data_IF_491119970757
#
_entry.id   IF_491119970757
#
_cell.length_a   1.000
_cell.length_b   1.000
_cell.length_c   1.000
_cell.angle_alpha   90.00
_cell.angle_beta   90.00
_cell.angle_gamma   90.00
#
_symmetry.space_group_name_H-M   'P 1'
#
loop_
_entity.id
_entity.type
_entity.pdbx_description
1 polymer ?
#
# COMPACT_ATOMS: atom_id res chain seq x y z
N UNK A 1 -11.18 12.98 18.18
CA UNK A 1 -10.12 14.06 18.86
C UNK A 1 -8.58 13.61 18.43
N UNK A 2 -8.18 13.65 17.53
CA UNK A 2 -7.09 13.82 17.23
C UNK A 2 -6.14 14.54 18.30
N UNK A 3 -4.89 13.94 18.88
CA UNK A 3 -4.55 15.09 20.06
C UNK A 3 -3.36 15.42 19.34
N UNK A 4 -3.42 16.38 19.27
CA UNK A 4 -2.26 17.32 18.29
C UNK A 4 -1.14 17.58 19.32
N UNK A 5 -0.05 16.79 18.66
CA UNK A 5 0.86 16.71 19.54
C UNK A 5 2.00 18.24 19.89
N UNK A 6 1.35 18.80 19.36
CA UNK A 6 2.00 20.51 20.33
C UNK A 6 0.64 21.04 21.76
N UNK A 7 0.85 20.44 22.69
CA UNK A 7 0.71 21.24 23.77
C UNK A 7 0.60 20.36 25.02
N UNK A 8 1.56 20.56 26.15
CA UNK A 8 1.57 20.35 27.48
C UNK A 8 1.66 18.15 27.40
N UNK A 9 2.14 17.80 26.71
CA UNK A 9 2.99 16.57 27.79
C UNK A 9 3.10 16.63 29.18
N UNK A 10 2.41 16.04 29.74
CA UNK A 10 3.37 16.15 31.23
C UNK A 10 4.64 16.07 31.51
N UNK A 11 5.57 16.40 31.91
CA UNK A 11 6.75 16.28 32.60
C UNK A 11 6.60 14.74 33.45
N UNK A 12 7.46 13.45 33.18
CA UNK A 12 7.87 12.54 33.98
C UNK A 12 8.91 12.38 33.49
N UNK A 13 9.96 13.01 34.27
CA UNK A 13 11.09 12.89 34.48
C UNK A 13 11.41 11.91 36.07
N UNK A 14 11.89 11.20 36.30
CA UNK A 14 11.96 10.38 37.69
C UNK A 14 11.25 8.57 37.50
N UNK A 15 12.53 8.35 37.76
CA UNK A 15 12.64 6.46 37.37
C UNK A 15 11.57 6.10 37.44
N UNK A 16 10.96 5.17 36.46
CA UNK A 16 10.01 4.22 36.70
C UNK A 16 8.92 4.19 36.00
N UNK A 17 8.34 5.16 35.56
CA UNK A 17 6.97 5.70 34.58
C UNK A 17 6.69 5.69 33.52
N UNK A 18 6.04 4.77 32.64
CA UNK A 18 5.57 4.63 31.68
C UNK A 18 4.83 5.53 31.15
N UNK A 19 4.61 6.42 29.93
CA UNK A 19 3.48 7.04 29.37
C UNK A 19 2.09 6.52 29.81
N UNK A 20 1.24 7.36 31.12
CA UNK A 20 -0.02 7.11 31.60
C UNK A 20 -1.37 7.44 30.60
N UNK A 21 -1.56 6.31 29.57
CA UNK A 21 -2.81 6.33 28.92
C UNK A 21 -3.48 5.85 29.29
N UNK A 22 -4.64 6.11 30.53
CA UNK A 22 -5.79 5.39 31.36
C UNK A 22 -6.42 4.17 30.92
N UNK A 23 -6.58 3.15 31.72
CA UNK A 23 -8.00 2.14 30.75
C UNK A 23 -8.84 2.94 30.30
N UNK A 24 -9.43 2.69 29.66
CA UNK A 24 -10.52 3.41 28.30
C UNK A 24 -10.41 4.34 27.86
N UNK A 25 -9.06 4.46 27.12
CA UNK A 25 -8.73 5.23 25.72
C UNK A 25 -10.18 5.13 24.25
N UNK A 26 -10.41 6.10 23.88
CA UNK A 26 -10.77 6.10 22.85
C UNK A 26 -10.55 6.33 21.38
N UNK A 27 -9.16 5.80 21.57
CA UNK A 27 -8.45 5.97 20.36
C UNK A 27 -8.38 5.21 18.77
N UNK A 28 -9.02 5.74 18.05
CA UNK A 28 -9.33 5.46 16.61
C UNK A 28 -7.48 5.23 15.79
N UNK A 29 -7.27 6.01 16.14
CA UNK A 29 -6.36 6.49 15.07
C UNK A 29 -4.81 6.81 15.54
N UNK A 30 -3.85 6.06 15.22
CA UNK A 30 -2.65 6.40 15.63
C UNK A 30 -1.62 7.03 14.05
N UNK A 31 -0.89 8.06 14.05
CA UNK A 31 0.01 8.46 13.14
C UNK A 31 1.38 8.79 13.38
N UNK A 32 2.18 8.18 13.07
CA UNK A 32 3.53 8.63 13.38
C UNK A 32 4.55 9.39 12.53
N UNK A 33 3.48 9.92 11.44
CA UNK A 33 4.66 10.97 10.44
C UNK A 33 4.84 12.12 10.66
N UNK A 34 4.86 12.84 11.85
CA UNK A 34 5.08 14.06 11.97
C UNK A 34 6.57 13.66 12.34
N UNK A 35 7.85 14.08 11.43
CA UNK A 35 9.07 14.10 12.19
C UNK A 35 9.99 14.74 12.93
N UNK A 36 8.72 16.13 13.40
CA UNK A 36 8.87 16.75 14.92
C UNK A 36 8.49 15.99 16.04
N UNK A 37 7.45 14.77 15.98
CA UNK A 37 7.33 14.27 17.06
C UNK A 37 8.07 13.07 17.59
N UNK A 38 9.60 12.87 16.93
CA UNK A 38 10.06 12.39 17.70
C UNK A 38 11.62 13.13 18.07
N UNK A 39 11.90 14.24 17.95
CA UNK A 39 12.87 14.73 17.51
C UNK A 39 13.03 14.79 19.57
N UNK A 40 12.39 15.03 20.46
CA UNK A 40 12.45 14.81 21.58
C UNK A 40 12.75 13.65 22.30
N UNK A 41 12.66 12.53 21.92
CA UNK A 41 13.22 11.50 22.15
C UNK A 41 14.35 11.00 22.63
N UNK A 42 14.68 10.87 23.93
CA UNK A 42 16.38 10.65 24.05
C UNK A 42 16.97 9.50 23.69
N UNK A 43 18.14 9.76 22.96
CA UNK A 43 18.73 8.81 22.26
C UNK A 43 18.57 8.72 21.22
N UNK A 44 18.92 7.48 20.11
CA UNK A 44 18.46 7.43 19.06
C UNK A 44 17.62 8.38 18.14
N UNK A 45 16.40 8.64 18.59
CA UNK A 45 15.86 10.33 18.13
C UNK A 45 14.15 9.11 17.41
N UNK A 46 14.16 8.37 17.50
CA UNK A 46 12.71 7.88 16.90
C UNK A 46 11.66 6.73 17.81
N UNK A 47 10.61 6.06 17.37
CA UNK A 47 10.05 5.13 18.19
C UNK A 47 10.57 3.93 18.45
N UNK A 48 11.05 3.60 19.65
CA UNK A 48 11.34 2.17 19.13
C UNK A 48 10.33 1.40 19.51
N UNK A 49 10.71 -0.36 19.61
CA UNK A 49 9.92 -1.50 19.87
C UNK A 49 9.27 -1.32 21.07
N UNK A 50 9.73 -0.59 22.12
CA UNK A 50 9.22 -0.66 23.38
C UNK A 50 8.55 0.64 23.90
N UNK A 51 8.16 1.73 22.92
CA UNK A 51 7.60 2.69 22.62
C UNK A 51 6.44 1.80 22.02
N UNK A 52 6.57 1.58 21.42
CA UNK A 52 4.94 1.17 20.16
C UNK A 52 4.62 -0.13 21.30
N UNK A 53 5.14 -0.86 22.12
CA UNK A 53 4.69 -2.01 22.32
C UNK A 53 3.83 -1.08 23.67
N UNK A 54 4.39 -0.64 24.48
CA UNK A 54 3.79 0.55 25.90
C UNK A 54 2.32 1.14 25.08
N UNK A 55 2.47 1.58 24.04
CA UNK A 55 1.18 2.38 23.28
C UNK A 55 -0.01 1.36 23.24
N UNK A 56 0.54 0.37 22.35
CA UNK A 56 -0.26 -0.87 21.75
C UNK A 56 -0.99 -1.94 23.06
N UNK A 57 -0.01 -2.17 24.38
CA UNK A 57 -0.97 -2.24 24.86
C UNK A 57 -1.48 -2.57 26.24
N UNK A 58 -1.77 -1.06 26.06
CA UNK A 58 -3.07 -0.22 26.84
C UNK A 58 -4.15 0.38 25.76
N UNK A 59 -4.79 -0.72 25.56
CA UNK A 59 -6.21 -0.23 25.04
C UNK A 59 -6.80 0.34 23.38
N UNK A 60 -5.38 -0.52 22.54
CA UNK A 60 -6.20 -0.32 21.27
C UNK A 60 -7.51 -0.76 20.51
N UNK A 61 -8.23 -1.47 21.66
CA UNK A 61 -9.80 -2.77 21.27
C UNK A 61 -10.05 -1.56 19.55
N UNK A 62 -10.32 -0.05 19.66
CA UNK A 62 -11.09 0.79 18.76
C UNK A 62 -10.26 1.17 18.12
N UNK A 63 -9.08 0.58 17.83
CA UNK A 63 -8.13 1.34 16.77
C UNK A 63 -8.16 0.91 15.39
N UNK A 64 -8.43 1.63 14.63
CA UNK A 64 -9.26 1.74 13.22
C UNK A 64 -8.18 1.87 12.27
N UNK A 65 -7.43 2.85 12.54
CA UNK A 65 -5.74 3.29 11.81
C UNK A 65 -4.43 3.00 12.31
N UNK A 66 -3.64 2.70 11.59
CA UNK A 66 -2.45 2.61 12.34
C UNK A 66 -1.48 2.98 10.99
N UNK A 67 -0.43 4.08 11.21
CA UNK A 67 0.55 4.50 9.91
C UNK A 67 1.76 4.19 10.76
N UNK A 68 2.52 3.69 10.14
CA UNK A 68 4.14 3.64 10.55
C UNK A 68 5.40 3.58 9.68
N UNK A 69 4.69 4.02 8.66
CA UNK A 69 5.32 4.95 7.39
C UNK A 69 6.78 5.18 7.65
N UNK A 70 6.51 6.09 8.48
CA UNK A 70 8.11 7.09 8.75
C UNK A 70 9.23 6.21 10.01
N UNK A 71 8.78 5.07 10.98
CA UNK A 71 9.46 4.67 11.34
C UNK A 71 10.45 3.55 10.93
N UNK A 72 10.97 3.91 9.75
CA UNK A 72 11.93 2.87 9.40
C UNK A 72 13.99 3.14 9.53
N UNK A 73 13.73 3.57 10.07
CA UNK A 73 15.32 4.08 10.91
C UNK A 73 15.54 3.70 12.12
N UNK A 74 14.33 3.33 13.13
CA UNK A 74 14.40 3.47 14.61
C UNK A 74 13.56 1.95 15.00
N UNK A 75 13.61 1.15 14.58
CA UNK A 75 12.78 -0.16 14.64
C UNK A 75 13.92 -1.22 15.12
N UNK A 76 15.29 -0.88 14.33
CA UNK A 76 16.10 -2.10 14.64
C UNK A 76 17.56 -1.30 14.67
N UNK A 77 18.41 -1.42 15.73
CA UNK A 77 19.86 -0.77 15.68
C UNK A 77 20.33 -1.72 17.44
N UNK A 78 19.34 -2.83 18.09
CA UNK A 78 19.99 -3.45 18.91
C UNK A 78 19.74 -4.94 18.63
N UNK A 79 18.91 -5.07 17.57
CA UNK A 79 18.39 -6.68 17.23
C UNK A 79 18.94 -7.17 16.31
N UNK A 80 19.78 -6.23 15.80
CA UNK A 80 20.96 -6.86 14.47
C UNK A 80 21.93 -8.04 14.56
N UNK A 81 21.69 -8.34 16.15
CA UNK A 81 22.61 -10.10 16.01
C UNK A 81 21.94 -10.90 16.92
N UNK A 82 20.67 -10.95 16.59
CA UNK A 82 19.61 -12.09 17.38
C UNK A 82 18.55 -12.14 16.30
N UNK A 83 18.81 -12.83 15.16
CA UNK A 83 17.74 -13.91 14.34
C UNK A 83 16.49 -12.70 13.70
N UNK A 84 16.93 -12.45 12.23
CA UNK A 84 15.78 -11.51 11.32
C UNK A 84 14.83 -12.21 12.00
N UNK A 85 13.71 -11.10 12.06
CA UNK A 85 12.63 -11.08 11.79
C UNK A 85 11.12 -11.63 13.09
N UNK A 86 12.36 -11.52 14.16
CA UNK A 86 11.68 -11.67 15.59
C UNK A 86 10.35 -11.15 16.10
N UNK A 87 10.78 -9.88 16.01
CA UNK A 87 9.92 -8.36 16.85
C UNK A 87 8.65 -8.37 15.99
N UNK A 88 8.88 -8.02 14.54
CA UNK A 88 7.35 -7.39 13.81
C UNK A 88 6.84 -8.87 14.70
N UNK A 89 7.08 -10.06 13.91
CA UNK A 89 6.28 -11.66 14.68
C UNK A 89 5.93 -11.44 15.75
N UNK A 90 6.41 -11.13 17.17
CA UNK A 90 5.77 -10.48 18.03
C UNK A 90 4.68 -9.38 18.61
N UNK A 91 4.67 -8.67 17.58
CA UNK A 91 3.58 -7.37 17.31
C UNK A 91 2.87 -7.83 16.63
N UNK A 92 2.68 -8.68 15.17
CA UNK A 92 2.02 -9.31 14.53
C UNK A 92 1.17 -10.78 15.36
N UNK A 93 2.60 -11.33 15.72
CA UNK A 93 1.24 -12.84 16.65
C UNK A 93 1.55 -12.64 17.79
N UNK A 94 1.73 -11.42 18.54
CA UNK A 94 0.91 -11.01 20.18
C UNK A 94 0.44 -10.18 20.15
N UNK A 95 0.61 -8.53 19.40
CA UNK A 95 -0.06 -7.55 19.95
C UNK A 95 -1.58 -7.23 18.63
N UNK A 96 -1.11 -6.95 17.67
CA UNK A 96 -2.48 -7.13 16.46
C UNK A 96 -3.56 -7.65 16.77
N UNK A 97 -2.89 -9.28 16.45
CA UNK A 97 -3.87 -10.53 16.88
C UNK A 97 -4.88 -10.06 18.38
N UNK A 98 -4.71 -10.01 19.08
CA UNK A 98 -5.97 -10.13 20.29
C UNK A 98 -6.25 -8.44 20.38
N UNK A 99 -5.68 -7.76 20.26
CA UNK A 99 -6.21 -6.17 20.56
C UNK A 99 -7.20 -5.45 19.39
N UNK A 100 -6.36 -5.55 18.61
CA UNK A 100 -6.25 -4.65 17.23
C UNK A 100 -7.64 -4.96 15.71
N UNK A 101 -8.61 -5.96 16.93
CA UNK A 101 -9.62 -6.54 16.01
C UNK A 101 -10.14 -5.66 14.90
N UNK A 102 -10.59 -4.45 15.32
CA UNK A 102 -11.45 -3.35 14.40
C UNK A 102 -10.48 -2.43 13.11
N UNK A 103 -9.11 -2.86 13.03
CA UNK A 103 -7.67 -2.14 12.66
C UNK A 103 -8.73 -2.48 10.79
N UNK A 104 -8.73 -1.63 10.23
CA UNK A 104 -9.12 -0.84 9.03
C UNK A 104 -8.16 -0.70 7.83
N UNK A 105 -7.38 0.63 8.28
CA UNK A 105 -6.06 0.90 7.54
C UNK A 105 -4.66 0.53 8.55
N UNK A 106 -3.95 0.70 7.27
CA UNK A 106 -2.66 0.12 7.86
C UNK A 106 -1.80 0.27 7.24
N UNK A 107 -0.38 1.36 7.31
CA UNK A 107 0.94 1.63 6.85
C UNK A 107 2.11 0.97 7.30
N UNK A 108 2.64 0.05 6.27
CA UNK A 108 4.07 -0.41 6.65
C UNK A 108 4.69 0.33 5.68
N UNK A 109 5.23 1.24 5.05
CA UNK A 109 5.33 1.76 4.00
C UNK A 109 7.45 1.56 4.59
N UNK A 110 8.11 1.50 3.77
CA UNK A 110 9.83 1.47 4.41
C UNK A 110 10.15 0.48 5.72
N UNK A 111 8.85 0.16 6.17
CA UNK A 111 9.39 -0.73 7.37
C UNK A 111 9.79 -2.40 7.15
N UNK A 112 10.94 -3.07 7.62
CA UNK A 112 11.28 -4.43 7.25
C UNK A 112 10.61 -5.33 7.64
N UNK A 113 9.27 -5.85 7.04
CA UNK A 113 8.30 -6.92 7.06
C UNK A 113 8.48 -7.99 6.63
N UNK A 114 8.57 -9.18 7.29
CA UNK A 114 9.00 -10.49 6.86
C UNK A 114 7.11 -11.30 6.97
N UNK A 115 7.42 -12.42 6.07
CA UNK A 115 6.52 -13.04 5.43
C UNK A 115 5.47 -13.46 7.03
N UNK A 116 6.63 -14.18 7.83
CA UNK A 116 5.96 -14.91 9.43
C UNK A 116 4.92 -14.23 9.75
N UNK A 117 5.59 -12.56 9.97
CA UNK A 117 4.98 -11.32 10.55
C UNK A 117 3.60 -10.83 9.84
N UNK A 118 3.56 -10.53 8.51
CA UNK A 118 2.36 -10.19 7.90
C UNK A 118 1.35 -11.41 7.65
N UNK A 119 1.96 -12.69 7.82
CA UNK A 119 0.86 -13.83 8.12
C UNK A 119 0.03 -13.58 9.22
N UNK A 120 0.92 -13.54 9.98
CA UNK A 120 0.07 -13.60 11.91
C UNK A 120 -0.83 -12.19 11.77
N UNK A 121 -0.75 -11.05 11.18
CA UNK A 121 -0.99 -9.77 11.32
C UNK A 121 -2.36 -10.06 10.13
N UNK A 122 -2.30 -10.88 9.01
CA UNK A 122 -3.31 -11.16 8.41
C UNK A 122 -4.32 -12.24 8.78
N UNK A 123 -3.94 -13.09 9.75
CA UNK A 123 -4.94 -13.60 10.29
C UNK A 123 -5.59 -13.34 11.93
N UNK A 124 -4.94 -12.00 12.22
CA UNK A 124 -5.36 -10.92 13.07
C UNK A 124 -6.46 -10.00 13.10
N UNK A 125 -5.80 -8.94 11.87
CA UNK A 125 -6.87 -8.43 11.23
C UNK A 125 -7.44 -8.22 10.02
N UNK A 126 -8.52 -9.17 9.94
CA UNK A 126 -9.31 -9.48 9.30
C UNK A 126 -10.08 -8.50 8.80
N UNK A 127 -10.53 -7.58 9.14
CA UNK A 127 -11.37 -6.16 9.06
C UNK A 127 -10.53 -5.23 8.32
N UNK A 128 -9.03 -5.22 7.67
CA UNK A 128 -9.08 -4.67 7.02
C UNK A 128 -9.27 -4.16 5.65
N UNK A 129 -9.43 -3.03 5.37
CA UNK A 129 -9.89 -2.41 4.67
C UNK A 129 -8.76 -1.84 3.34
N UNK A 130 -7.63 -1.13 4.21
CA UNK A 130 -6.80 -0.50 3.50
C UNK A 130 -5.56 -0.88 3.59
N UNK A 131 -4.42 -1.47 3.22
CA UNK A 131 -3.00 -1.50 3.45
C UNK A 131 -2.38 -0.90 2.49
N UNK A 132 -0.94 -0.47 2.95
CA UNK A 132 0.23 0.47 2.17
C UNK A 132 1.63 -0.61 3.07
N UNK A 133 2.35 -0.62 1.93
CA UNK A 133 3.49 -1.43 1.97
C UNK A 133 4.61 -1.00 1.26
N UNK A 134 4.45 0.43 1.02
CA UNK A 134 5.53 0.96 -0.24
C UNK A 134 7.22 0.61 -0.14
N UNK A 135 7.61 0.26 -1.18
CA UNK A 135 9.25 -0.22 -0.68
C UNK A 135 9.48 -0.95 0.22
N UNK A 136 8.71 -2.10 0.42
CA UNK A 136 8.58 -2.78 1.52
C UNK A 136 9.50 -4.23 1.12
N UNK A 137 10.77 -3.84 -0.21
CA UNK A 137 11.49 -4.52 -0.60
C UNK A 137 11.84 -6.63 -0.01
N UNK A 138 11.30 -6.76 1.40
CA UNK A 138 11.53 -7.86 1.90
C UNK A 138 9.94 -8.98 1.54
N UNK A 139 8.82 -7.92 1.44
CA UNK A 139 8.02 -8.39 1.82
C UNK A 139 7.53 -9.02 0.19
N UNK A 140 7.83 -10.45 0.31
CA UNK A 140 7.65 -11.47 -0.80
C UNK A 140 5.93 -12.15 -1.46
N UNK A 141 6.39 -12.39 -2.22
CA UNK A 141 4.49 -12.70 -2.57
C UNK A 141 3.79 -13.37 -1.81
N UNK A 142 4.56 -14.10 -1.41
CA UNK A 142 3.87 -14.97 -0.39
C UNK A 142 3.61 -14.58 1.06
N UNK A 143 3.88 -13.40 1.70
CA UNK A 143 3.62 -12.35 2.45
C UNK A 143 1.90 -11.91 1.66
N UNK A 144 1.94 -11.27 0.62
CA UNK A 144 0.87 -10.36 0.60
C UNK A 144 -0.63 -11.55 -0.04
N UNK A 145 0.13 -12.59 -0.49
CA UNK A 145 -0.61 -14.15 -0.30
C UNK A 145 -1.30 -14.31 0.76
N UNK A 146 -0.89 -14.49 2.02
CA UNK A 146 -1.69 -14.57 3.07
C UNK A 146 -2.43 -13.50 3.59
N UNK A 147 -2.12 -12.25 3.48
CA UNK A 147 -2.59 -10.79 3.39
C UNK A 147 -4.37 -10.87 2.91
N UNK A 148 -4.17 -11.27 1.47
CA UNK A 148 -5.19 -11.05 0.59
C UNK A 148 -6.36 -12.58 0.54
N UNK A 149 -5.75 -13.59 1.14
CA UNK A 149 -6.26 -14.68 1.67
C UNK A 149 -6.92 -14.84 2.81
N UNK A 150 -6.71 -13.86 3.70
CA UNK A 150 -7.26 -13.75 5.60
C UNK A 150 -8.23 -12.16 5.30
N UNK A 151 -7.71 -11.14 4.74
CA UNK A 151 -8.33 -10.02 4.73
C UNK A 151 -9.13 -9.61 3.72
N UNK A 152 -10.28 -10.20 3.37
CA UNK A 152 -11.84 -10.44 2.84
C UNK A 152 -12.16 -8.98 2.29
N UNK A 153 -12.11 -7.76 3.03
CA UNK A 153 -12.57 -6.64 3.40
C UNK A 153 -11.80 -5.59 2.82
N UNK A 154 -10.69 -5.95 1.57
CA UNK A 154 -9.86 -5.18 1.13
C UNK A 154 -10.26 -4.46 0.38
N UNK A 155 -10.36 -3.38 0.16
CA UNK A 155 -10.66 -2.66 -1.20
C UNK A 155 -9.90 -1.03 -1.51
N UNK A 156 -8.27 -1.16 -1.07
CA UNK A 156 -7.23 0.03 -1.09
C UNK A 156 -6.44 -0.93 -0.19
N UNK A 157 -5.16 -1.15 -1.68
CA UNK A 157 -4.19 -1.96 -1.72
C UNK A 157 -2.79 -1.01 -2.40
N UNK A 158 -2.03 -0.59 -1.39
CA UNK A 158 -0.70 0.33 -2.34
C UNK A 158 0.40 -0.72 -1.77
N UNK A 159 1.32 -1.09 -3.15
CA UNK A 159 2.15 -2.03 -2.79
C UNK A 159 3.70 -1.51 -3.73
N UNK A 160 3.68 0.08 -4.26
CA UNK A 160 4.60 0.83 -4.97
C UNK A 160 5.78 0.92 -4.61
N UNK A 161 6.62 0.67 -5.48
CA UNK A 161 8.18 0.22 -4.99
C UNK A 161 8.83 -1.34 -4.95
N UNK A 162 7.79 -1.87 -4.34
CA UNK A 162 8.43 -3.34 -4.51
C UNK A 162 8.71 -4.15 -5.85
N UNK A 163 9.73 -3.75 -6.25
CA UNK A 163 10.46 -3.93 -7.40
C UNK A 163 10.46 -5.38 -8.10
N UNK A 164 10.52 -6.62 -6.70
CA UNK A 164 10.80 -7.88 -7.08
C UNK A 164 9.19 -8.64 -6.75
N UNK A 165 7.86 -8.08 -6.72
CA UNK A 165 6.93 -8.19 -6.96
C UNK A 165 6.37 -8.50 -8.18
N UNK A 166 5.98 -10.05 -8.80
CA UNK A 166 5.55 -10.19 -10.36
C UNK A 166 4.34 -10.19 -10.36
N UNK A 167 3.47 -10.30 -9.37
CA UNK A 167 1.92 -10.42 -9.60
C UNK A 167 1.32 -11.53 -9.06
N UNK A 168 2.43 -13.07 -8.86
CA UNK A 168 1.70 -14.24 -8.46
C UNK A 168 0.96 -14.24 -6.98
N UNK A 169 1.05 -13.51 -6.47
CA UNK A 169 0.00 -13.06 -5.16
C UNK A 169 -1.48 -12.69 -5.64
N UNK A 170 -1.67 -12.08 -6.89
CA UNK A 170 -2.89 -11.24 -7.03
C UNK A 170 -3.97 -12.57 -7.51
N UNK A 171 -4.10 -13.97 -7.20
CA UNK A 171 -4.90 -14.75 -7.98
C UNK A 171 -5.41 -15.13 -6.19
N UNK A 172 -5.17 -14.51 -5.10
CA UNK A 172 -5.58 -14.34 -4.00
C UNK A 172 -6.46 -12.96 -3.66
N UNK A 173 -6.66 -12.10 -4.48
CA UNK A 173 -7.11 -10.59 -4.26
C UNK A 173 -8.38 -10.80 -4.08
N UNK A 174 -9.22 -9.88 -2.69
CA UNK A 174 -10.54 -10.19 -2.50
C UNK A 174 -11.35 -9.66 -4.06
N UNK A 175 -12.58 -10.05 -4.55
CA UNK A 175 -13.30 -9.09 -5.10
C UNK A 175 -14.10 -7.88 -4.54
N UNK A 176 -13.74 -7.15 -3.53
CA UNK A 176 -13.89 -5.69 -2.96
C UNK A 176 -12.89 -5.10 -3.35
N UNK A 177 -11.54 -5.33 -3.78
CA UNK A 177 -10.53 -4.63 -4.02
C UNK A 177 -10.74 -3.53 -5.04
N UNK A 178 -10.64 -2.37 -5.13
CA UNK A 178 -10.92 -1.39 -6.14
C UNK A 178 -10.17 -0.48 -6.39
N UNK A 179 -9.07 -0.13 -5.40
CA UNK A 179 -8.27 0.79 -5.79
C UNK A 179 -6.47 0.18 -5.29
N UNK A 180 -5.78 -0.11 -6.66
CA UNK A 180 -4.46 -0.79 -6.60
C UNK A 180 -3.18 -0.07 -6.81
N UNK A 181 -2.59 0.56 -6.45
CA UNK A 181 -1.06 1.08 -6.60
C UNK A 181 0.00 0.34 -7.12
N UNK A 182 0.42 0.21 -7.71
CA UNK A 182 1.61 -0.92 -8.48
C UNK A 182 2.83 -0.03 -8.81
N UNK A 183 2.90 1.18 -9.01
CA UNK A 183 3.70 2.46 -9.21
C UNK A 183 5.37 1.66 -9.17
N UNK A 184 5.97 1.47 -9.98
CA UNK A 184 7.65 0.84 -9.89
C UNK A 184 7.63 -0.55 -9.57
N UNK A 185 6.45 -1.45 -9.80
CA UNK A 185 6.69 -2.78 -9.46
C UNK A 185 7.00 -2.98 -10.86
N UNK A 186 8.53 -3.08 -11.01
CA UNK A 186 9.45 -3.67 -11.94
C UNK A 186 9.21 -4.21 -12.80
N UNK A 187 8.90 -5.72 -11.69
CA UNK A 187 8.81 -7.07 -12.14
C UNK A 187 7.61 -7.71 -12.38
N UNK A 188 6.66 -6.77 -12.34
CA UNK A 188 5.02 -7.04 -12.81
C UNK A 188 5.36 -7.95 -14.10
N UNK A 189 4.02 -8.83 -13.87
CA UNK A 189 3.74 -9.72 -15.50
C UNK A 189 2.92 -9.34 -15.66
N UNK A 190 2.30 -9.48 -17.14
CA UNK A 190 0.86 -9.87 -17.71
C UNK A 190 0.05 -10.65 -17.15
N UNK A 191 1.08 -11.86 -16.84
CA UNK A 191 0.03 -13.22 -15.83
C UNK A 191 -0.14 -12.47 -14.56
N UNK A 192 0.29 -11.70 -14.16
CA UNK A 192 -0.21 -10.74 -12.95
C UNK A 192 -1.44 -10.10 -12.88
N UNK A 193 -1.58 -9.35 -13.86
CA UNK A 193 -2.48 -8.20 -14.16
C UNK A 193 -3.42 -9.44 -14.76
N UNK A 194 -3.63 -10.48 -15.45
CA UNK A 194 -4.29 -11.25 -15.74
C UNK A 194 -5.35 -11.62 -14.29
N UNK A 195 -4.36 -12.37 -13.03
CA UNK A 195 -4.91 -12.41 -11.82
C UNK A 195 -5.41 -11.11 -11.35
N UNK A 196 -5.02 -10.78 -11.45
CA UNK A 196 -5.95 -9.19 -10.87
C UNK A 196 -6.86 -8.52 -11.65
N UNK A 197 -6.88 -8.61 -12.71
CA UNK A 197 -8.22 -8.76 -13.11
C UNK A 197 -9.62 -9.64 -13.45
N UNK A 198 -9.45 -10.57 -12.96
CA UNK A 198 -10.11 -12.08 -12.67
C UNK A 198 -10.26 -11.81 -11.76
N UNK A 199 -9.80 -11.47 -10.03
CA UNK A 199 -10.26 -10.97 -9.12
C UNK A 199 -11.09 -9.85 -9.01
N UNK A 200 -10.66 -8.99 -9.59
CA UNK A 200 -10.96 -7.44 -8.58
C UNK A 200 -12.14 -6.70 -9.85
N UNK A 201 -13.06 -6.98 -9.99
CA UNK A 201 -13.81 -6.52 -11.67
C UNK A 201 -14.55 -5.05 -11.00
N UNK A 202 -14.35 -4.70 -9.87
CA UNK A 202 -15.12 -3.84 -9.58
C UNK A 202 -14.20 -2.82 -9.57
N UNK A 203 -12.55 -2.53 -10.15
CA UNK A 203 -11.54 -1.53 -9.77
C UNK A 203 -12.04 -0.12 -10.21
N UNK A 204 -11.95 0.64 -9.48
CA UNK A 204 -12.01 2.16 -10.22
C UNK A 204 -10.63 2.74 -9.95
N UNK A 205 -9.47 2.44 -9.42
CA UNK A 205 -8.18 3.16 -9.26
C UNK A 205 -7.16 2.50 -9.80
N UNK A 206 -6.58 2.19 -10.76
CA UNK A 206 -5.38 1.81 -10.79
C UNK A 206 -3.90 2.54 -11.19
N UNK A 207 -2.97 2.11 -10.54
CA UNK A 207 -1.87 2.96 -10.85
C UNK A 207 -0.84 2.06 -11.59
N UNK A 208 0.08 1.26 -12.09
CA UNK A 208 0.87 1.05 -12.96
C UNK A 208 2.11 1.69 -13.54
N UNK A 209 2.07 2.76 -13.27
CA UNK A 209 3.27 3.68 -13.87
C UNK A 209 4.35 2.96 -13.45
N UNK A 210 5.76 3.05 -14.57
CA UNK A 210 6.76 2.65 -14.55
C UNK A 210 7.22 0.95 -14.00
N UNK A 211 5.58 0.11 -14.16
CA UNK A 211 5.99 -1.08 -14.59
C UNK A 211 6.46 -1.51 -16.00
N UNK A 212 7.55 -1.41 -16.01
CA UNK A 212 8.62 -1.69 -17.42
C UNK A 212 8.57 -3.02 -17.91
N UNK A 213 8.26 -4.00 -17.34
CA UNK A 213 8.06 -5.70 -17.93
C UNK A 213 6.84 -5.59 -18.04
N UNK A 214 5.89 -5.18 -18.04
CA UNK A 214 4.76 -5.63 -18.99
C UNK A 214 4.47 -5.06 -20.52
N UNK A 215 3.79 -5.86 -20.85
CA UNK A 215 3.56 -5.41 -22.28
C UNK A 215 2.16 -5.17 -22.94
N UNK A 216 1.86 -5.23 -23.82
CA UNK A 216 0.32 -4.98 -24.31
C UNK A 216 -0.21 -6.21 -23.88
N UNK A 217 0.04 -7.15 -23.55
CA UNK A 217 -0.86 -8.15 -22.98
C UNK A 217 -1.26 -7.58 -21.63
N UNK A 218 -0.23 -7.52 -20.51
CA UNK A 218 -0.74 -6.93 -19.61
C UNK A 218 -2.04 -5.73 -19.29
N UNK A 219 -1.89 -4.90 -20.34
CA UNK A 219 -2.44 -3.81 -20.33
C UNK A 219 -4.18 -4.40 -21.17
N UNK A 220 -3.71 -5.16 -21.98
CA UNK A 220 -5.27 -5.76 -22.14
C UNK A 220 -5.94 -6.73 -21.47
N UNK A 221 -5.10 -7.48 -20.44
CA UNK A 221 -5.98 -8.14 -19.26
C UNK A 221 -6.63 -7.58 -18.56
N UNK A 222 -5.96 -6.37 -18.23
CA UNK A 222 -6.68 -5.39 -17.41
C UNK A 222 -7.82 -4.72 -17.80
N UNK A 223 -7.78 -4.03 -19.28
CA UNK A 223 -8.58 -3.37 -19.55
C UNK A 223 -9.97 -4.17 -19.97
N UNK A 224 -9.95 -5.50 -20.62
CA UNK A 224 -10.87 -6.37 -20.62
C UNK A 224 -11.51 -6.70 -19.57
N UNK A 225 -10.85 -7.02 -18.70
CA UNK A 225 -12.00 -7.36 -16.54
C UNK A 225 -12.12 -6.57 -16.29
N UNK A 226 -11.53 -5.46 -15.85
CA UNK A 226 -11.61 -4.17 -15.17
C UNK A 226 -12.48 -2.90 -16.06
N UNK A 227 -14.04 -3.34 -15.98
CA UNK A 227 -14.32 -2.71 -16.87
C UNK A 227 -14.88 -0.88 -16.21
N UNK A 228 -15.03 -1.50 -14.69
CA UNK A 228 -14.83 -0.27 -13.83
C UNK A 228 -14.29 0.70 -13.70
N UNK A 229 -13.12 0.70 -13.85
CA UNK A 229 -11.78 1.73 -13.98
C UNK A 229 -12.46 3.29 -14.13
N UNK A 230 -12.25 4.23 -13.64
CA UNK A 230 -12.61 5.51 -13.24
C UNK A 230 -11.06 6.05 -13.27
N UNK A 231 -10.00 5.75 -12.67
CA UNK A 231 -8.77 6.14 -12.76
C UNK A 231 -7.69 5.38 -13.23
N UNK A 232 -6.98 5.52 -14.28
CA UNK A 232 -5.85 5.24 -14.63
C UNK A 232 -4.69 6.10 -14.92
N UNK A 233 -3.80 5.73 -14.09
CA UNK A 233 -2.44 6.34 -14.34
C UNK A 233 -1.42 5.27 -14.98
N UNK A 234 -1.04 5.67 -16.01
CA UNK A 234 -0.32 5.06 -16.74
C UNK A 234 1.13 5.62 -17.12
N UNK A 235 1.91 6.03 -16.50
CA UNK A 235 3.52 7.00 -16.96
C UNK A 235 4.50 6.23 -16.84
N UNK A 236 4.98 6.76 -17.68
CA UNK A 236 6.27 6.00 -18.32
C UNK A 236 6.08 4.18 -18.75
N UNK A 237 5.62 4.01 -18.87
CA UNK A 237 5.02 2.46 -19.44
C UNK A 237 6.49 1.79 -20.19
N UNK A 238 6.75 0.54 -19.94
CA UNK A 238 7.89 -0.36 -20.46
C UNK A 238 7.96 -0.51 -21.86
N UNK A 239 9.71 -0.69 -22.43
CA UNK A 239 9.68 -0.67 -23.74
C UNK A 239 8.86 -1.46 -25.07
N UNK A 240 8.36 -2.66 -23.89
CA UNK A 240 7.39 -3.61 -24.84
C UNK A 240 5.86 -2.96 -25.16
N UNK A 241 5.50 -2.13 -24.37
CA UNK A 241 4.08 -1.68 -24.44
C UNK A 241 4.32 -0.50 -25.49
N UNK A 242 3.25 -0.53 -26.74
CA UNK A 242 3.04 -0.40 -28.18
C UNK A 242 1.91 0.68 -27.70
N UNK A 243 1.94 1.35 -29.15
CA UNK A 243 0.78 2.21 -29.51
C UNK A 243 -0.91 1.39 -29.17
N UNK A 244 -0.59 -0.03 -29.77
CA UNK A 244 -1.15 -1.17 -29.68
C UNK A 244 -1.79 -1.48 -28.31
N UNK A 245 -0.79 -1.86 -27.59
CA UNK A 245 -1.91 -1.88 -26.00
C UNK A 245 -2.18 -0.56 -25.66
N UNK A 246 -1.99 0.26 -26.26
CA UNK A 246 -2.70 1.73 -25.10
C UNK A 246 -3.84 1.62 -25.71
N UNK A 247 -4.44 1.09 -27.49
CA UNK A 247 -5.57 1.54 -27.73
C UNK A 247 -6.41 0.44 -26.41
N UNK A 248 -6.05 -0.27 -26.17
CA UNK A 248 -7.16 -1.47 -25.39
C UNK A 248 -7.52 -0.44 -24.32
N UNK A 249 -6.89 1.11 -23.60
CA UNK A 249 -7.57 1.28 -22.63
C UNK A 249 -9.11 2.06 -23.79
N UNK A 250 -9.49 1.83 -24.69
CA UNK A 250 -10.76 2.08 -24.90
C UNK A 250 -11.90 1.61 -24.74
N UNK A 251 -11.41 0.75 -23.94
CA UNK A 251 -12.36 -0.84 -22.99
C UNK A 251 -12.81 -0.21 -22.01
N UNK A 252 -12.07 0.87 -21.23
CA UNK A 252 -12.44 1.55 -20.15
C UNK A 252 -13.69 3.15 -20.79
N UNK A 253 -14.88 2.38 -20.70
CA UNK A 253 -16.32 3.45 -20.31
C UNK A 253 -16.51 4.29 -19.71
N UNK A 254 -16.37 4.26 -18.55
CA UNK A 254 -16.38 4.81 -17.30
C UNK A 254 -14.82 5.82 -16.91
N UNK A 255 -14.17 5.78 -17.46
CA UNK A 255 -13.02 6.28 -17.64
C UNK A 255 -12.81 7.61 -17.65
N UNK A 256 -12.57 8.58 -16.22
CA UNK A 256 -12.93 9.91 -16.05
C UNK A 256 -11.48 10.53 -15.67
N UNK A 257 -10.04 9.52 -15.51
CA UNK A 257 -8.84 10.44 -15.18
C UNK A 257 -7.92 9.27 -15.64
N UNK A 258 -7.00 10.02 -16.73
CA UNK A 258 -5.98 8.94 -17.76
C UNK A 258 -4.54 9.75 -17.33
N UNK A 259 -3.99 9.67 -16.90
CA UNK A 259 -2.30 9.77 -17.39
C UNK A 259 -1.73 8.51 -17.83
N UNK A 260 -1.35 9.51 -18.94
CA UNK A 260 -0.31 8.69 -20.31
C UNK A 260 1.04 9.36 -20.29
N UNK A 261 0.88 10.29 -19.12
CA UNK A 261 2.33 11.09 -19.22
C UNK A 261 3.97 10.31 -19.46
N UNK A 262 5.40 10.91 -19.96
CA UNK A 262 6.03 10.16 -20.10
C UNK A 262 6.19 8.99 -20.93
N UNK A 263 5.61 9.16 -22.10
CA UNK A 263 5.22 7.99 -23.12
C UNK A 263 4.78 8.32 -24.84
N UNK A 264 6.32 7.84 -24.78
CA UNK A 264 6.61 8.67 -26.70
C UNK A 264 5.89 7.93 -27.57
N UNK A 265 5.21 6.74 -26.89
CA UNK A 265 4.77 5.50 -27.53
C UNK A 265 3.07 6.72 -28.01
N UNK A 266 2.24 7.91 -27.18
CA UNK A 266 1.28 8.59 -27.61
C UNK A 266 1.28 8.47 -28.34
N UNK A 267 0.37 8.29 -29.57
CA UNK A 267 -0.47 8.92 -31.15
C UNK A 267 -1.30 9.00 -31.49
N UNK A 268 -1.70 9.98 -32.66
CA UNK A 268 -3.22 10.23 -33.27
C UNK A 268 -4.14 8.90 -32.87
N UNK A 269 -3.68 7.83 -32.91
CA UNK A 269 -4.37 6.70 -33.15
C UNK A 269 -4.69 6.51 -31.80
N UNK A 270 -3.45 6.54 -30.67
CA UNK A 270 -4.08 6.00 -29.74
C UNK A 270 -5.15 7.33 -28.94
N UNK A 271 -5.19 8.16 -29.21
CA UNK A 271 -6.27 9.71 -28.53
C UNK A 271 -7.28 9.82 -28.97
N UNK A 272 -7.52 9.33 -30.42
CA UNK A 272 -8.45 9.01 -31.52
C UNK A 272 -9.58 8.27 -30.83
N UNK A 273 -8.50 6.88 -30.14
CA UNK A 273 -9.33 5.54 -29.93
C UNK A 273 -10.09 5.97 -28.22
N UNK A 274 -9.27 6.76 -27.47
CA UNK A 274 -9.94 7.00 -26.14
C UNK A 274 -10.82 8.04 -25.81
N UNK A 275 -10.78 9.36 -26.90
CA UNK A 275 -11.69 10.48 -27.79
C UNK A 275 -13.40 9.93 -27.99
N UNK A 276 -12.88 8.61 -28.81
CA UNK A 276 -14.18 7.65 -29.34
C UNK A 276 -15.27 7.07 -28.30
N UNK A 277 -14.24 6.20 -27.59
CA UNK A 277 -14.59 5.53 -26.61
C UNK A 277 -15.07 6.12 -25.02
N UNK A 278 -13.80 6.28 -24.46
CA UNK A 278 -13.71 6.81 -23.00
C UNK A 278 -14.67 8.37 -22.73
N UNK A 279 -15.99 8.79 -22.87
CA UNK A 279 -16.98 9.26 -23.11
C UNK A 279 -17.20 10.02 -21.87
N UNK A 280 -16.46 9.57 -20.37
CA UNK A 280 -16.97 10.03 -19.15
C UNK A 280 -15.36 10.87 -18.98
N UNK A 281 -14.43 10.92 -19.79
CA UNK A 281 -12.92 11.27 -19.54
C UNK A 281 -13.04 13.15 -19.28
N UNK A 282 -12.99 13.38 -18.13
CA UNK A 282 -12.50 14.53 -17.65
C UNK A 282 -11.29 15.38 -17.23
N UNK A 283 -10.60 14.04 -17.23
CA UNK A 283 -8.59 14.55 -17.14
C UNK A 283 -8.00 13.70 -17.96
N UNK A 284 -6.67 14.53 -18.67
CA UNK A 284 -6.24 13.78 -19.63
C UNK A 284 -4.69 14.31 -19.46
N UNK A 285 -3.92 13.72 -18.71
CA UNK A 285 -2.41 14.32 -18.61
C UNK A 285 -1.59 13.17 -19.62
N UNK A 286 -1.02 14.24 -20.54
CA UNK A 286 -0.55 13.97 -21.87
C UNK A 286 1.24 14.37 -21.79
N UNK A 287 1.26 15.17 -20.23
CA UNK A 287 2.91 15.74 -20.01
C UNK A 287 4.07 14.84 -20.58
N UNK A 288 5.37 15.48 -20.90
CA UNK A 288 6.40 14.56 -22.00
C UNK A 288 5.97 13.45 -22.77
N UNK A 289 4.99 13.32 -23.06
CA UNK A 289 5.20 12.35 -24.50
C UNK A 289 5.36 12.37 -25.64
N UNK A 290 6.68 13.56 -25.78
CA UNK A 290 7.16 13.59 -27.03
C UNK A 290 8.27 12.39 -27.87
N UNK A 291 7.89 12.54 -28.97
CA UNK A 291 9.13 11.63 -29.51
C UNK A 291 10.65 11.90 -29.19
N UNK A 292 11.54 11.35 -28.36
CA UNK A 292 12.64 11.58 -28.60
C UNK A 292 13.09 11.44 -30.14
#
# INVERSE_FOLDING_TARGET
MAIPLHSNLPRCAGDGDYWLLSHGTRMTHLDFRPKEAFTSFKGIGGLTDEVLWSILRRGCQNLTSLDLSLSPHFLTEFAVLCIGGIIIIYVCKGLLGKQCKLLKELDLSGVVVNTSSLKALSKSCTHLEKITLQKCHRVGEKALWWLFKNCKKLNHVNVEGNKSLKGQCFFMLPPSCENMYLKECIQLTDKGMGYLGDKCKNMKTIDISGCIALTDDGILQLTQHCWMIESLVLSKAGPNVTSQGLRAIGNLSLLRELDLSKNSIVNDVVLYTIGRSCIHLTSLNLDSCQKE
#
